data_IF_945048570361
#
_entry.id   IF_945048570361
#
_cell.length_a   1.000
_cell.length_b   1.000
_cell.length_c   1.000
_cell.angle_alpha   90.00
_cell.angle_beta   90.00
_cell.angle_gamma   90.00
#
_symmetry.space_group_name_H-M   'P 1'
#
loop_
_entity.id
_entity.type
_entity.pdbx_description
1 polymer ?
#
# COMPACT_ATOMS: atom_id res chain seq x y z
N UNK A 1 -2.76 -4.60 -23.40
CA UNK A 1 -1.28 -4.18 -22.97
C UNK A 1 -1.19 -5.47 -22.38
N UNK A 2 -0.52 -6.11 -23.20
CA UNK A 2 0.25 -7.90 -22.42
C UNK A 2 1.00 -7.44 -21.53
N UNK A 3 0.67 -7.62 -19.84
CA UNK A 3 1.67 -8.02 -18.82
C UNK A 3 2.57 -8.89 -19.58
N UNK A 4 3.57 -8.55 -19.91
CA UNK A 4 4.92 -9.42 -20.35
C UNK A 4 5.43 -9.67 -19.11
N UNK A 5 5.11 -10.93 -18.62
CA UNK A 5 5.48 -11.71 -17.66
C UNK A 5 7.15 -11.18 -16.94
N UNK A 6 7.40 -10.07 -16.12
CA UNK A 6 9.14 -9.89 -16.35
C UNK A 6 9.60 -10.86 -15.35
N UNK A 7 9.36 -11.73 -14.84
CA UNK A 7 9.66 -13.14 -14.04
C UNK A 7 9.81 -14.43 -15.47
N UNK A 8 9.58 -13.81 -16.62
CA UNK A 8 10.19 -14.69 -17.89
C UNK A 8 11.31 -14.20 -18.67
N UNK A 9 11.78 -13.30 -17.84
CA UNK A 9 13.15 -12.15 -18.59
C UNK A 9 14.24 -13.48 -17.86
N UNK A 10 15.10 -13.68 -19.04
CA UNK A 10 16.21 -14.49 -18.74
C UNK A 10 17.45 -14.11 -18.48
N UNK A 11 17.63 -12.97 -18.42
CA UNK A 11 18.64 -11.95 -17.85
C UNK A 11 18.28 -11.96 -16.13
N UNK A 12 17.31 -11.71 -15.70
CA UNK A 12 16.96 -11.81 -14.09
C UNK A 12 16.88 -13.34 -13.45
N UNK A 13 16.16 -14.22 -14.29
CA UNK A 13 16.41 -15.76 -13.87
C UNK A 13 17.61 -15.94 -13.68
N UNK A 14 18.54 -15.90 -14.81
CA UNK A 14 20.15 -16.00 -14.82
C UNK A 14 20.85 -15.30 -13.79
N UNK A 15 20.55 -14.41 -13.36
CA UNK A 15 21.14 -13.62 -12.35
C UNK A 15 20.70 -13.88 -11.13
N UNK A 16 19.22 -14.83 -10.84
CA UNK A 16 18.73 -15.41 -10.16
C UNK A 16 19.51 -16.71 -9.28
N UNK A 17 19.34 -17.85 -10.26
CA UNK A 17 20.33 -18.75 -10.04
C UNK A 17 21.64 -18.55 -9.36
N UNK A 18 22.42 -17.68 -10.29
CA UNK A 18 24.09 -16.98 -10.25
C UNK A 18 23.64 -16.98 -8.69
N UNK A 19 22.51 -16.05 -7.88
CA UNK A 19 22.47 -15.70 -6.50
C UNK A 19 22.60 -16.59 -5.45
N UNK A 20 21.90 -17.90 -6.08
CA UNK A 20 21.97 -19.08 -5.26
C UNK A 20 23.17 -19.50 -5.61
N UNK A 21 23.67 -19.58 -6.25
CA UNK A 21 25.04 -20.30 -6.14
C UNK A 21 26.36 -19.40 -6.36
N UNK A 22 26.34 -17.97 -5.07
CA UNK A 22 27.45 -17.53 -4.70
C UNK A 22 28.62 -17.92 -4.53
N UNK A 23 28.26 -18.86 -3.40
CA UNK A 23 29.54 -19.86 -2.41
C UNK A 23 30.38 -20.31 -3.37
N UNK A 24 29.62 -21.38 -4.11
CA UNK A 24 30.32 -22.54 -4.76
C UNK A 24 30.25 -22.34 -6.73
N UNK A 25 29.98 -21.65 -7.13
CA UNK A 25 29.82 -21.18 -8.12
C UNK A 25 28.76 -22.04 -9.21
N UNK A 26 29.32 -21.32 -10.16
CA UNK A 26 28.09 -22.18 -11.52
C UNK A 26 28.98 -22.64 -12.76
N UNK A 27 28.23 -23.80 -13.65
CA UNK A 27 28.86 -23.45 -14.69
C UNK A 27 28.36 -22.80 -16.00
N UNK A 28 28.40 -22.54 -16.89
CA UNK A 28 27.70 -21.94 -17.99
C UNK A 28 26.52 -22.89 -18.46
N UNK A 29 26.67 -24.24 -18.64
CA UNK A 29 26.10 -25.15 -18.93
C UNK A 29 24.46 -25.43 -18.34
N UNK A 30 25.28 -25.67 -17.03
CA UNK A 30 24.26 -25.62 -15.80
C UNK A 30 23.03 -24.34 -15.92
N UNK A 31 23.28 -23.55 -16.11
CA UNK A 31 22.73 -22.12 -15.94
C UNK A 31 21.84 -22.07 -17.57
N UNK A 32 22.75 -22.69 -18.50
CA UNK A 32 21.89 -22.52 -19.81
C UNK A 32 20.49 -23.81 -19.46
N UNK A 33 20.64 -24.63 -19.09
CA UNK A 33 19.48 -26.35 -18.97
C UNK A 33 18.76 -25.87 -17.88
N UNK A 34 19.32 -24.68 -16.90
CA UNK A 34 18.19 -24.43 -15.62
C UNK A 34 17.08 -23.39 -16.20
N UNK A 35 17.21 -22.25 -17.53
CA UNK A 35 16.83 -21.18 -18.13
C UNK A 35 15.91 -21.85 -18.64
N UNK A 36 16.73 -22.72 -19.63
CA UNK A 36 15.93 -23.41 -20.93
C UNK A 36 14.49 -24.49 -20.43
N UNK A 37 14.71 -25.09 -18.97
CA UNK A 37 13.77 -26.11 -18.00
C UNK A 37 12.95 -24.46 -17.57
N UNK A 38 13.06 -23.24 -16.82
CA UNK A 38 12.62 -22.57 -15.83
C UNK A 38 11.15 -21.94 -16.83
N UNK A 39 11.67 -21.68 -18.39
CA UNK A 39 11.41 -20.21 -19.63
C UNK A 39 10.56 -21.74 -20.08
N UNK A 40 11.03 -23.00 -20.08
CA UNK A 40 10.27 -23.97 -21.51
C UNK A 40 10.38 -23.14 -23.25
N UNK A 41 11.88 -23.18 -22.97
CA UNK A 41 12.76 -22.99 -24.24
C UNK A 41 13.94 -23.37 -24.11
N UNK A 42 14.28 -23.54 -26.03
CA UNK A 42 15.48 -24.09 -26.43
C UNK A 42 16.47 -22.94 -26.98
N UNK A 43 17.98 -22.51 -26.33
CA UNK A 43 18.52 -21.71 -27.43
C UNK A 43 18.71 -22.07 -28.51
N UNK A 44 18.45 -21.26 -29.35
CA UNK A 44 18.88 -20.79 -30.64
C UNK A 44 20.27 -20.44 -30.45
N UNK A 45 21.30 -21.13 -31.67
CA UNK A 45 23.04 -20.65 -31.64
C UNK A 45 22.67 -19.17 -31.45
N UNK A 46 22.37 -18.11 -32.23
CA UNK A 46 22.56 -16.65 -32.05
C UNK A 46 21.87 -15.99 -30.67
N UNK A 47 20.74 -16.58 -30.49
CA UNK A 47 20.07 -16.06 -28.92
C UNK A 47 21.18 -16.48 -27.80
N UNK A 48 21.86 -18.34 -28.13
CA UNK A 48 22.69 -18.29 -27.11
C UNK A 48 24.58 -17.57 -27.33
N UNK A 49 24.99 -17.33 -28.17
CA UNK A 49 25.59 -16.62 -28.44
C UNK A 49 25.49 -15.00 -27.70
N UNK A 50 24.45 -14.53 -28.03
CA UNK A 50 23.89 -13.15 -27.31
C UNK A 50 24.02 -13.48 -25.55
N UNK A 51 23.49 -14.48 -25.33
CA UNK A 51 23.32 -14.51 -23.99
C UNK A 51 24.54 -14.85 -23.21
N UNK A 52 25.44 -15.56 -23.65
CA UNK A 52 27.22 -15.88 -23.31
C UNK A 52 27.81 -14.63 -23.45
N UNK A 53 27.64 -13.82 -24.52
CA UNK A 53 27.82 -12.13 -24.07
C UNK A 53 27.95 -11.20 -23.16
N UNK A 54 26.66 -11.46 -22.89
CA UNK A 54 26.03 -10.78 -21.37
C UNK A 54 26.96 -11.29 -20.49
N UNK A 55 26.44 -12.81 -20.17
CA UNK A 55 26.73 -13.73 -19.24
C UNK A 55 28.69 -13.68 -18.66
N UNK A 56 29.20 -12.98 -19.68
CA UNK A 56 30.67 -13.53 -19.36
C UNK A 56 30.79 -11.47 -19.13
N UNK A 57 30.05 -10.68 -19.41
CA UNK A 57 29.79 -9.47 -18.79
C UNK A 57 29.48 -9.76 -17.17
N UNK A 58 28.49 -10.56 -16.64
CA UNK A 58 28.03 -10.25 -15.51
C UNK A 58 28.46 -11.60 -14.76
N UNK A 59 29.15 -12.29 -15.05
CA UNK A 59 30.11 -13.47 -14.22
C UNK A 59 31.26 -13.22 -14.53
N UNK A 60 31.83 -14.07 -13.50
CA UNK A 60 33.36 -14.03 -13.63
C UNK A 60 34.31 -15.35 -13.55
N UNK A 61 35.35 -15.76 -13.73
CA UNK A 61 36.29 -16.71 -13.17
C UNK A 61 37.30 -16.52 -12.60
N UNK A 62 37.56 -17.19 -11.72
CA UNK A 62 39.14 -17.64 -11.36
C UNK A 62 39.73 -18.31 -12.37
N UNK A 63 39.50 -18.90 -13.09
CA UNK A 63 40.51 -19.32 -14.48
C UNK A 63 40.61 -18.04 -15.47
N UNK A 64 42.71 -18.12 -14.85
CA UNK A 64 43.10 -16.71 -15.81
C UNK A 64 42.76 -16.81 -17.46
N UNK A 65 43.16 -17.97 -17.58
CA UNK A 65 42.70 -18.13 -19.33
C UNK A 65 41.28 -17.86 -19.78
N UNK A 66 39.93 -17.47 -19.21
CA UNK A 66 39.07 -16.40 -19.59
C UNK A 66 39.19 -15.12 -19.40
N UNK A 67 39.48 -14.36 -20.37
CA UNK A 67 40.13 -12.68 -20.19
C UNK A 67 39.21 -12.15 -19.50
N UNK A 68 39.69 -11.57 -18.50
CA UNK A 68 38.98 -10.74 -17.68
C UNK A 68 39.20 -9.14 -18.12
N UNK A 69 40.06 -8.94 -18.98
CA UNK A 69 40.30 -7.51 -19.24
C UNK A 69 38.92 -7.57 -20.67
N UNK A 70 38.45 -6.04 -20.95
CA UNK A 70 37.66 -5.58 -22.25
C UNK A 70 37.87 -5.93 -23.33
N UNK A 71 38.76 -5.89 -23.93
CA UNK A 71 39.92 -6.43 -24.92
C UNK A 71 40.08 -7.51 -25.30
N UNK A 72 40.56 -8.45 -24.49
CA UNK A 72 40.64 -9.76 -24.69
C UNK A 72 39.50 -10.50 -24.72
N UNK A 73 38.52 -9.99 -23.92
CA UNK A 73 36.87 -10.15 -23.95
C UNK A 73 36.67 -10.40 -25.12
N UNK A 74 36.76 -9.01 -26.04
CA UNK A 74 36.46 -9.08 -27.09
C UNK A 74 37.39 -10.13 -28.40
N UNK A 75 38.31 -10.38 -28.32
CA UNK A 75 38.94 -10.95 -29.06
C UNK A 75 38.16 -12.36 -28.38
N UNK A 76 38.14 -12.78 -27.39
CA UNK A 76 38.04 -14.39 -26.84
C UNK A 76 36.41 -14.09 -27.75
N UNK A 77 35.33 -13.51 -27.60
CA UNK A 77 33.86 -13.44 -27.93
C UNK A 77 34.04 -13.85 -29.30
N UNK A 78 35.29 -13.12 -30.03
CA UNK A 78 35.50 -12.98 -31.88
C UNK A 78 35.45 -14.28 -32.28
N UNK A 79 36.18 -15.30 -31.65
CA UNK A 79 36.19 -16.54 -31.50
C UNK A 79 35.54 -17.62 -31.36
N UNK A 80 34.89 -17.55 -30.20
CA UNK A 80 33.57 -17.55 -29.84
C UNK A 80 32.22 -17.42 -30.85
N UNK A 81 32.21 -16.57 -31.22
CA UNK A 81 31.11 -16.06 -32.56
C UNK A 81 31.29 -17.08 -33.65
N UNK A 82 32.68 -17.74 -33.93
CA UNK A 82 33.31 -18.13 -35.28
C UNK A 82 32.73 -19.73 -35.00
N UNK A 83 32.38 -20.04 -33.81
CA UNK A 83 31.99 -21.45 -33.35
C UNK A 83 30.41 -21.43 -33.71
N UNK A 84 29.57 -20.50 -33.38
CA UNK A 84 28.28 -20.46 -33.30
C UNK A 84 28.10 -19.97 -34.51
N UNK A 85 28.65 -19.54 -35.62
CA UNK A 85 28.41 -19.06 -37.18
C UNK A 85 28.52 -20.65 -38.15
N UNK A 86 29.51 -21.58 -37.65
CA UNK A 86 29.96 -22.43 -38.52
C UNK A 86 30.49 -23.45 -37.88
N UNK A 87 30.22 -23.56 -36.71
CA UNK A 87 30.15 -24.75 -36.13
C UNK A 87 31.89 -25.44 -36.49
N UNK A 88 32.89 -24.33 -36.48
CA UNK A 88 34.26 -25.19 -37.03
C UNK A 88 34.72 -25.70 -35.77
N UNK A 89 35.69 -26.66 -35.96
CA UNK A 89 36.21 -27.63 -35.16
C UNK A 89 38.02 -27.09 -34.59
N UNK A 90 38.21 -27.30 -33.89
CA UNK A 90 39.95 -26.76 -33.58
C UNK A 90 39.96 -25.46 -32.54
N UNK A 91 40.25 -24.42 -32.76
CA UNK A 91 40.25 -23.32 -31.33
C UNK A 91 38.80 -22.69 -30.98
N UNK A 92 37.54 -22.51 -32.51
CA UNK A 92 36.63 -22.10 -31.31
C UNK A 92 35.87 -22.86 -30.48
N UNK A 93 36.13 -24.31 -31.28
CA UNK A 93 35.27 -25.99 -30.42
C UNK A 93 36.31 -25.58 -28.83
N UNK A 94 37.19 -25.62 -28.66
CA UNK A 94 37.98 -25.57 -27.47
C UNK A 94 37.72 -24.42 -26.69
N UNK A 95 37.36 -23.25 -26.82
CA UNK A 95 37.06 -22.05 -26.12
C UNK A 95 35.85 -22.59 -25.87
N UNK A 96 34.44 -22.97 -26.54
CA UNK A 96 33.51 -23.37 -26.51
C UNK A 96 33.37 -23.66 -25.29
N UNK A 97 33.84 -24.95 -25.57
CA UNK A 97 34.21 -26.40 -24.58
C UNK A 97 34.58 -26.14 -22.93
N UNK A 98 35.45 -24.97 -23.31
CA UNK A 98 36.22 -24.53 -21.75
C UNK A 98 35.01 -23.76 -21.24
N UNK A 99 34.26 -23.11 -21.79
CA UNK A 99 33.36 -22.14 -21.06
C UNK A 99 32.31 -22.68 -20.46
N UNK A 100 31.80 -23.90 -21.46
CA UNK A 100 31.15 -25.16 -20.48
C UNK A 100 31.84 -25.62 -19.28
N UNK A 101 32.92 -25.65 -19.04
CA UNK A 101 33.55 -26.73 -17.89
C UNK A 101 34.23 -25.60 -16.66
N UNK A 102 33.68 -24.41 -16.88
CA UNK A 102 34.56 -23.66 -16.46
C UNK A 102 33.59 -22.98 -15.35
N UNK A 103 33.92 -22.81 -13.75
CA UNK A 103 32.66 -22.45 -12.89
C UNK A 103 33.23 -20.66 -12.78
N UNK A 104 31.63 -20.26 -12.90
CA UNK A 104 31.51 -18.98 -12.86
C UNK A 104 30.43 -18.70 -11.71
N UNK A 105 31.18 -17.42 -10.67
CA UNK A 105 30.85 -16.49 -9.34
C UNK A 105 30.09 -15.07 -10.45
N UNK A 106 28.59 -14.89 -9.49
CA UNK A 106 28.23 -13.87 -9.92
C UNK A 106 29.10 -12.80 -9.71
N UNK A 107 29.23 -11.11 -10.49
CA UNK A 107 30.12 -10.39 -10.03
C UNK A 107 28.69 -9.30 -8.79
N UNK A 108 29.13 -8.84 -8.09
CA UNK A 108 28.86 -7.98 -7.40
C UNK A 108 27.79 -6.73 -7.93
N UNK A 109 28.29 -6.52 -9.05
CA UNK A 109 27.37 -5.41 -9.78
C UNK A 109 26.18 -6.45 -10.41
N UNK A 110 25.84 -7.59 -11.11
CA UNK A 110 24.86 -8.43 -10.93
C UNK A 110 24.30 -8.60 -9.70
N UNK A 111 24.78 -8.68 -8.98
CA UNK A 111 24.45 -8.68 -7.50
C UNK A 111 23.34 -8.10 -6.70
N UNK A 112 24.06 -6.95 -7.25
CA UNK A 112 23.39 -5.14 -6.95
C UNK A 112 22.23 -5.05 -7.94
N UNK A 113 22.63 -5.62 -9.26
CA UNK A 113 21.36 -5.17 -9.98
C UNK A 113 20.09 -6.19 -9.62
N UNK A 114 20.07 -7.45 -9.32
CA UNK A 114 19.55 -8.54 -8.75
C UNK A 114 18.71 -8.03 -7.98
N UNK A 115 19.53 -7.56 -6.62
CA UNK A 115 18.86 -6.73 -5.27
C UNK A 115 18.14 -6.17 -5.31
N UNK A 116 18.13 -4.70 -6.63
CA UNK A 116 17.44 -3.61 -6.48
C UNK A 116 15.97 -3.87 -7.44
N UNK A 117 16.53 -5.13 -8.05
CA UNK A 117 15.04 -5.75 -8.80
C UNK A 117 14.39 -6.35 -7.73
N UNK A 118 14.53 -7.06 -7.09
CA UNK A 118 13.61 -7.71 -5.71
C UNK A 118 13.10 -6.66 -4.99
N UNK A 119 13.70 -5.29 -4.56
CA UNK A 119 13.39 -4.12 -3.32
C UNK A 119 12.29 -3.94 -4.38
N UNK A 120 12.27 -3.68 -5.84
CA UNK A 120 11.12 -3.35 -6.29
C UNK A 120 10.10 -3.85 -6.79
N UNK A 121 10.43 -4.86 -7.02
CA UNK A 121 9.12 -6.31 -6.71
C UNK A 121 8.46 -5.98 -5.60
N UNK A 122 8.95 -6.08 -4.19
CA UNK A 122 8.55 -5.93 -3.21
C UNK A 122 7.72 -4.67 -3.13
N UNK A 123 8.55 -3.78 -3.46
CA UNK A 123 7.89 -2.32 -3.59
C UNK A 123 6.17 -2.47 -4.19
N UNK A 124 6.52 -2.80 -5.31
CA UNK A 124 5.26 -3.05 -6.35
C UNK A 124 4.39 -3.88 -5.55
N UNK A 125 4.29 -4.83 -5.14
CA UNK A 125 3.58 -5.62 -4.30
C UNK A 125 2.74 -4.85 -3.14
N UNK A 126 3.51 -3.89 -1.79
CA UNK A 126 3.06 -3.37 -1.16
C UNK A 126 2.05 -1.91 -1.71
N UNK A 127 2.32 -1.74 -2.49
CA UNK A 127 1.81 -0.37 -3.68
C UNK A 127 0.71 -0.73 -3.79
N UNK A 128 0.98 -2.01 -4.50
CA UNK A 128 -0.44 -2.93 -4.94
C UNK A 128 -1.40 -2.94 -3.48
N UNK A 129 -1.12 -3.80 -3.04
CA UNK A 129 -1.63 -4.01 -1.48
C UNK A 129 -2.25 -2.83 -1.10
N UNK A 130 -1.69 -1.96 -1.02
CA UNK A 130 -1.90 -0.49 -0.64
C UNK A 130 -2.71 0.23 -0.98
N UNK A 131 -3.11 0.06 -2.60
CA UNK A 131 -4.24 0.24 -3.97
C UNK A 131 -5.41 -0.26 -3.18
N UNK A 132 -5.00 -1.14 -3.34
CA UNK A 132 -6.03 -2.39 -2.53
C UNK A 132 -7.12 -2.02 -1.59
N UNK A 133 -6.23 -1.67 -0.09
CA UNK A 133 -6.79 -1.62 0.68
C UNK A 133 -7.13 0.11 0.64
N UNK A 134 -6.89 1.03 -0.39
CA UNK A 134 -7.85 2.30 -0.20
C UNK A 134 -8.69 2.42 -0.66
N UNK A 135 -8.67 1.41 -2.12
CA UNK A 135 -10.21 1.44 -2.76
C UNK A 135 -11.35 0.65 -1.68
N UNK A 136 -10.64 -0.07 -1.08
CA UNK A 136 -11.83 -0.64 -0.02
C UNK A 136 -12.43 0.20 1.10
N UNK A 137 -11.44 0.95 1.18
CA UNK A 137 -11.40 2.57 1.93
C UNK A 137 -12.31 3.39 2.04
N UNK A 138 -12.31 3.89 0.49
CA UNK A 138 -13.10 4.73 -0.39
C UNK A 138 -14.48 4.35 -0.49
N UNK A 139 -14.82 2.53 -1.12
CA UNK A 139 -15.87 2.06 -0.79
C UNK A 139 -16.78 2.28 0.70
N UNK A 140 -15.88 1.81 1.37
CA UNK A 140 -16.43 2.39 2.83
C UNK A 140 -16.91 3.36 3.13
N UNK A 141 -16.15 4.14 2.72
CA UNK A 141 -16.26 5.88 2.85
C UNK A 141 -17.63 6.26 2.48
N UNK A 142 -17.86 5.70 1.05
CA UNK A 142 -19.16 5.80 0.42
C UNK A 142 -20.47 5.47 1.12
N UNK A 143 -20.70 4.31 1.72
CA UNK A 143 -21.40 3.74 2.49
C UNK A 143 -21.56 4.54 3.72
N UNK A 144 -20.69 4.95 3.80
CA UNK A 144 -20.95 6.07 5.12
C UNK A 144 -21.50 7.29 5.31
N UNK A 145 -21.03 7.50 4.16
CA UNK A 145 -22.19 8.90 3.69
C UNK A 145 -23.17 8.50 3.29
N UNK A 146 -23.41 7.65 2.61
CA UNK A 146 -24.56 7.26 2.45
C UNK A 146 -25.57 7.00 3.29
N UNK A 147 -25.76 6.31 4.27
CA UNK A 147 -26.23 6.03 5.66
C UNK A 147 -26.29 7.28 6.28
N UNK A 148 -25.78 7.86 6.62
CA UNK A 148 -25.18 9.39 7.39
C UNK A 148 -26.59 10.20 6.64
N UNK A 149 -27.24 10.04 5.37
CA UNK A 149 -27.57 10.82 4.22
C UNK A 149 -28.99 10.04 4.79
N UNK A 150 -29.40 8.83 4.58
CA UNK A 150 -30.75 7.92 5.09
C UNK A 150 -30.86 8.68 6.39
N UNK A 151 -30.00 8.55 7.46
CA UNK A 151 -30.49 8.81 8.50
C UNK A 151 -30.79 10.26 9.17
N UNK A 152 -30.47 11.14 8.09
CA UNK A 152 -30.71 12.64 8.96
C UNK A 152 -31.68 13.19 8.20
N UNK A 153 -31.90 12.85 6.88
CA UNK A 153 -33.04 13.32 5.51
C UNK A 153 -34.42 12.90 6.38
N UNK A 154 -34.21 11.43 6.04
CA UNK A 154 -35.46 10.11 6.54
C UNK A 154 -36.38 11.06 7.88
N UNK A 155 -35.61 11.01 9.22
CA UNK A 155 -36.88 11.80 10.32
C UNK A 155 -37.19 12.97 10.01
N UNK A 156 -36.23 14.19 9.08
CA UNK A 156 -37.04 15.22 8.90
C UNK A 156 -38.09 15.43 7.81
N UNK A 157 -38.02 14.18 6.73
CA UNK A 157 -38.80 14.00 5.58
C UNK A 157 -40.10 13.29 6.43
N UNK A 158 -39.97 12.79 7.08
CA UNK A 158 -41.28 11.99 8.20
C UNK A 158 -41.94 12.95 9.21
N UNK A 159 -40.65 14.24 9.37
CA UNK A 159 -41.85 15.24 10.39
C UNK A 159 -42.46 16.64 9.55
N UNK A 160 -41.86 16.63 8.10
CA UNK A 160 -42.54 17.24 7.04
C UNK A 160 -43.98 17.11 6.96
N UNK A 161 -43.98 15.18 6.52
CA UNK A 161 -45.13 15.00 6.23
C UNK A 161 -46.31 14.54 6.84
N UNK A 162 -45.76 14.81 8.55
CA UNK A 162 -46.66 15.06 9.40
C UNK A 162 -47.60 15.65 9.66
N UNK A 163 -47.29 17.09 9.36
CA UNK A 163 -47.14 18.42 9.74
C UNK A 163 -48.74 19.09 9.31
N UNK A 164 -49.58 17.98 8.41
CA UNK A 164 -50.89 17.98 7.83
C UNK A 164 -52.16 17.28 8.39
N UNK A 165 -51.69 17.00 10.16
CA UNK A 165 -52.55 16.21 10.90
C UNK A 165 -52.64 16.98 12.07
N UNK A 166 -52.39 18.51 12.08
CA UNK A 166 -53.43 18.86 12.97
C UNK A 166 -55.02 18.94 12.29
N UNK A 167 -55.76 18.17 13.10
CA UNK A 167 -56.80 18.37 13.00
C UNK A 167 -57.12 19.67 13.97
N UNK A 168 -58.15 20.79 13.75
CA UNK A 168 -59.20 22.09 13.52
C UNK A 168 -59.33 21.58 15.37
N UNK A 169 -59.00 22.19 16.61
CA UNK A 169 -59.41 21.55 17.44
C UNK A 169 -60.54 22.62 17.84
N UNK A 170 -61.79 21.69 17.83
CA UNK A 170 -62.99 22.22 18.19
C UNK A 170 -62.60 23.27 18.98
N UNK A 171 -63.12 24.55 18.80
CA UNK A 171 -62.72 25.61 20.09
C UNK A 171 -64.25 25.08 21.09
N UNK A 172 -63.76 24.34 22.17
CA UNK A 172 -64.68 24.61 23.16
C UNK A 172 -64.89 25.55 23.87
N UNK A 173 -65.88 26.96 23.62
CA UNK A 173 -65.88 28.22 24.43
C UNK A 173 -66.07 27.36 25.63
N UNK A 174 -65.39 27.16 26.95
CA UNK A 174 -65.43 27.00 27.98
C UNK A 174 -65.24 28.81 28.44
N UNK A 175 -66.76 29.37 29.02
CA UNK A 175 -66.95 30.32 29.56
C UNK A 175 -65.82 30.15 30.72
N UNK A 176 -64.86 30.97 31.02
CA UNK A 176 -63.80 31.25 32.19
C UNK A 176 -64.11 31.72 33.27
N UNK A 177 -64.85 30.78 34.45
CA UNK A 177 -65.51 30.91 35.83
C UNK A 177 -63.92 31.23 36.37
N UNK A 178 -62.77 30.96 35.90
CA UNK A 178 -61.59 31.04 36.95
C UNK A 178 -61.33 32.44 37.29
N UNK A 179 -61.57 32.92 38.32
CA UNK A 179 -61.21 34.07 39.64
C UNK A 179 -59.86 34.80 39.10
N UNK A 180 -60.23 35.77 38.99
CA UNK A 180 -59.04 36.71 38.68
C UNK A 180 -57.91 36.51 39.88
N UNK A 181 -56.52 35.98 39.74
CA UNK A 181 -55.73 36.33 40.31
C UNK A 181 -55.65 37.93 41.12
N UNK A 182 -56.08 37.96 42.52
CA UNK A 182 -56.04 39.70 42.37
C UNK A 182 -54.90 39.77 42.88
N UNK A 183 -53.89 40.35 41.86
CA UNK A 183 -52.47 40.51 41.98
C UNK A 183 -52.16 41.64 43.28
N UNK A 184 -53.33 42.73 43.48
CA UNK A 184 -53.11 43.18 44.60
C UNK A 184 -52.84 42.94 45.88
N UNK A 185 -54.28 41.97 45.87
CA UNK A 185 -54.08 41.46 47.18
C UNK A 185 -52.62 40.61 47.29
N UNK A 186 -52.15 39.66 46.51
CA UNK A 186 -51.09 39.16 46.65
C UNK A 186 -49.86 39.76 46.97
N UNK A 187 -49.71 40.83 46.20
CA UNK A 187 -49.03 42.16 46.63
C UNK A 187 -49.19 42.70 48.26
N UNK A 188 -50.21 43.15 48.67
CA UNK A 188 -50.06 43.31 50.07
C UNK A 188 -49.96 42.02 51.24
N UNK A 189 -49.82 41.05 50.95
CA UNK A 189 -49.37 39.91 51.42
C UNK A 189 -48.08 39.73 51.57
N UNK A 190 -47.24 40.01 50.33
CA UNK A 190 -45.47 39.72 50.51
C UNK A 190 -45.17 40.74 51.43
N UNK A 191 -45.73 42.25 51.09
CA UNK A 191 -45.10 43.40 51.89
C UNK A 191 -45.95 42.86 53.41
N UNK A 192 -46.65 42.55 53.78
CA UNK A 192 -46.97 42.54 55.45
C UNK A 192 -46.37 41.51 56.03
N UNK A 193 -45.78 40.66 55.42
CA UNK A 193 -44.65 39.58 55.29
C UNK A 193 -43.47 40.18 55.54
N UNK A 194 -42.89 40.65 54.43
CA UNK A 194 -42.00 41.23 54.43
C UNK A 194 -41.09 42.54 55.77
N UNK A 195 -42.55 43.33 56.14
CA UNK A 195 -42.38 44.49 57.18
C UNK A 195 -42.38 43.60 58.35
N UNK A 196 -43.42 42.36 58.84
CA UNK A 196 -43.27 42.00 59.84
C UNK A 196 -41.53 41.10 60.07
N UNK A 197 -40.80 40.60 59.24
CA UNK A 197 -39.87 40.18 59.33
C UNK A 197 -38.70 40.86 59.71
N UNK A 198 -38.61 42.17 59.19
CA UNK A 198 -37.69 43.53 59.58
C UNK A 198 -38.01 43.86 60.59
N UNK A 199 -39.36 43.79 61.07
CA UNK A 199 -39.57 44.32 62.68
C UNK A 199 -38.63 42.87 63.55
N UNK A 200 -39.34 41.94 63.13
CA UNK A 200 -38.88 40.90 63.63
C UNK A 200 -37.30 40.81 64.64
N UNK A 201 -36.63 40.76 63.15
CA UNK A 201 -35.01 41.31 63.20
C UNK A 201 -34.53 42.46 63.75
N UNK A 202 -35.00 43.42 63.81
CA UNK A 202 -35.02 44.69 64.29
C UNK A 202 -34.95 44.91 65.85
N UNK A 203 -36.06 43.65 66.07
CA UNK A 203 -36.10 43.73 67.83
C UNK A 203 -35.19 42.67 68.33
N UNK A 204 -35.25 41.95 67.78
CA UNK A 204 -33.59 40.97 68.14
C UNK A 204 -32.06 41.52 68.07
N UNK A 205 -31.94 42.70 67.60
CA UNK A 205 -30.73 43.41 67.54
C UNK A 205 -30.67 44.23 68.44
N UNK A 206 -32.40 44.50 69.66
CA UNK A 206 -32.04 45.84 69.90
C UNK A 206 -31.89 45.02 71.56
N UNK A 207 -32.53 43.97 71.37
CA UNK A 207 -32.30 42.49 72.83
C UNK A 207 -30.55 42.53 73.23
N UNK A 208 -29.59 42.33 71.83
CA UNK A 208 -28.87 42.06 72.52
C UNK A 208 -27.57 43.26 72.45
N UNK A 209 -27.70 43.92 73.42
CA UNK A 209 -26.90 45.41 73.49
C UNK A 209 -26.96 46.17 74.72
N UNK A 210 -27.71 45.51 75.69
CA UNK A 210 -28.42 45.57 76.83
C UNK A 210 -27.61 45.00 78.20
N UNK A 211 -26.26 44.22 78.00
CA UNK A 211 -25.07 43.42 79.25
C UNK A 211 -23.85 44.00 78.69
#
# INVERSE_FOLDING_TARGET
MKDTNIKQNIYIKAMEIGFKHQVDGIKYGNIKNELEKALNFEFSSSSEYAFLTWFLHYFTSEDTSIPISEKATNDFLLTVNKYFKSHPEGLPELYYNKILATIFFIRGEAVKQYTDYLELEQAKEIGNRAYGKSVLSNQLSIVSIFLVIVFFTIPMVIDFFKKDNYKPQEVIIIEDETKHFDEKKFKKEIIDSIMNFINEKKLDSLNNNSD
#
